data_IF_589754777343
#
_entry.id   IF_589754777343
#
_cell.length_a   1.000
_cell.length_b   1.000
_cell.length_c   1.000
_cell.angle_alpha   90.00
_cell.angle_beta   90.00
_cell.angle_gamma   90.00
#
_symmetry.space_group_name_H-M   'P 1'
#
loop_
_entity.id
_entity.type
_entity.pdbx_description
1 polymer ?
#
# COMPACT_ATOMS: atom_id res chain seq x y z
N UNK A 1 -13.66 -3.17 1.56
CA UNK A 1 -12.41 -3.89 1.40
C UNK A 1 -11.65 -3.17 1.90
N UNK A 2 -10.77 -3.68 2.59
CA UNK A 2 -9.59 -2.97 3.04
C UNK A 2 -8.41 -3.54 2.79
N UNK A 3 -7.37 -2.30 3.36
CA UNK A 3 -6.02 -2.64 3.23
C UNK A 3 -5.04 -2.08 4.19
N UNK A 4 -4.07 -2.24 5.05
CA UNK A 4 -3.48 -2.09 5.64
C UNK A 4 -3.90 -1.61 7.03
N UNK A 5 -4.76 -2.62 7.41
CA UNK A 5 -5.68 -2.38 8.80
C UNK A 5 -6.56 -1.37 9.24
N UNK A 6 -7.48 -0.87 7.50
CA UNK A 6 -8.15 0.02 7.19
C UNK A 6 -9.23 -0.43 6.25
N UNK A 7 -10.36 -0.69 7.63
CA UNK A 7 -12.07 -1.16 7.69
C UNK A 7 -11.65 -3.30 7.80
N UNK A 8 -10.09 -3.65 7.37
CA UNK A 8 -10.52 -5.25 7.76
C UNK A 8 -9.32 -5.51 8.63
N UNK A 9 -8.79 -6.17 9.22
CA UNK A 9 -7.51 -6.70 9.90
C UNK A 9 -6.56 -7.32 8.82
N UNK A 10 -5.22 -6.97 8.95
CA UNK A 10 -3.97 -7.52 8.41
C UNK A 10 -3.86 -8.41 8.66
N UNK A 11 -3.19 -9.10 7.13
CA UNK A 11 -3.50 -10.68 7.59
C UNK A 11 -1.83 -10.89 8.60
N UNK A 12 -0.91 -10.17 8.04
CA UNK A 12 0.30 -9.95 8.42
C UNK A 12 0.46 -8.53 8.95
N UNK A 13 1.62 -7.73 9.92
CA UNK A 13 2.29 -6.41 10.44
C UNK A 13 2.77 -5.72 9.56
N UNK A 14 2.31 -5.13 8.51
CA UNK A 14 2.85 -4.26 7.50
C UNK A 14 2.33 -2.99 7.66
N UNK A 15 1.83 -2.08 8.37
CA UNK A 15 1.22 -0.84 8.76
C UNK A 15 2.36 -0.21 9.14
N UNK A 16 2.86 0.81 8.46
CA UNK A 16 3.47 2.20 8.82
C UNK A 16 2.85 2.76 9.93
N UNK A 17 3.36 2.96 11.13
CA UNK A 17 2.13 3.40 12.08
C UNK A 17 2.82 4.90 12.21
N UNK A 18 3.64 5.22 11.52
CA UNK A 18 4.43 7.01 11.62
C UNK A 18 3.60 7.40 10.79
N UNK A 19 3.59 7.04 9.04
CA UNK A 19 2.36 7.28 8.35
C UNK A 19 1.04 7.06 8.44
N UNK A 20 0.81 6.28 9.33
CA UNK A 20 -1.10 6.28 9.79
C UNK A 20 -1.24 4.81 9.01
N UNK A 21 -2.13 4.74 7.71
CA UNK A 21 -2.44 3.75 7.16
C UNK A 21 -1.67 3.23 5.89
N UNK A 22 -0.28 3.27 5.92
CA UNK A 22 0.62 2.84 4.45
C UNK A 22 1.01 1.61 5.02
N UNK A 23 1.51 1.15 4.12
CA UNK A 23 2.60 -0.15 4.50
C UNK A 23 3.90 0.47 4.65
N UNK A 24 4.81 -0.45 5.55
CA UNK A 24 6.33 -0.44 5.50
C UNK A 24 7.13 -0.60 4.35
N UNK A 25 6.32 -1.26 3.23
CA UNK A 25 7.13 -1.71 2.36
C UNK A 25 7.47 -0.61 1.39
N UNK A 26 8.73 -0.32 1.16
CA UNK A 26 9.02 0.84 0.07
C UNK A 26 8.32 0.83 -1.45
N UNK A 27 8.64 -0.59 -1.69
CA UNK A 27 8.15 -1.10 -3.23
C UNK A 27 6.47 -1.06 -3.46
N UNK A 28 5.92 -1.07 -2.41
CA UNK A 28 4.18 -1.39 -1.92
C UNK A 28 3.36 0.08 -2.72
N UNK A 29 2.64 -0.35 -3.14
CA UNK A 29 1.50 0.89 -4.20
C UNK A 29 1.16 1.64 -2.91
N UNK A 30 0.95 1.03 -1.74
CA UNK A 30 0.68 1.36 -0.36
C UNK A 30 1.95 2.12 0.45
N UNK A 31 2.74 2.33 -0.06
CA UNK A 31 4.21 2.75 0.82
C UNK A 31 3.27 4.73 1.04
N UNK A 32 3.42 5.27 2.44
CA UNK A 32 3.10 6.62 2.37
C UNK A 32 3.64 7.56 1.19
N UNK A 33 4.90 7.72 0.83
CA UNK A 33 5.28 8.61 -0.67
C UNK A 33 4.25 8.69 -2.40
N UNK A 34 3.37 7.33 -2.04
CA UNK A 34 2.66 7.31 -3.09
C UNK A 34 1.73 8.66 -2.82
N UNK A 35 1.40 9.56 -1.46
CA UNK A 35 0.73 10.55 -1.35
C UNK A 35 1.39 11.57 -1.55
N UNK A 36 2.63 11.62 -1.44
CA UNK A 36 4.04 12.80 -1.50
C UNK A 36 3.72 13.16 -3.21
N UNK A 37 4.18 14.49 -3.07
CA UNK A 37 4.23 15.31 -4.54
C UNK A 37 4.90 14.42 -5.48
N UNK A 38 6.68 14.12 -4.56
CA UNK A 38 7.38 13.38 -5.67
C UNK A 38 6.56 11.72 -5.74
N UNK A 39 6.18 11.56 -5.19
CA UNK A 39 5.60 10.23 -5.69
C UNK A 39 4.37 10.07 -6.80
N UNK A 40 3.33 10.90 -6.50
CA UNK A 40 2.48 11.76 -7.65
C UNK A 40 3.10 11.83 -9.14
N UNK A 41 4.21 12.84 -8.95
CA UNK A 41 4.95 13.53 -9.86
C UNK A 41 5.70 12.17 -10.84
N UNK A 42 6.49 11.24 -10.16
CA UNK A 42 6.72 10.03 -10.67
C UNK A 42 5.49 9.75 -11.40
N UNK A 43 4.57 8.81 -10.84
CA UNK A 43 3.59 8.46 -11.68
C UNK A 43 2.92 9.63 -12.69
N UNK A 44 3.13 10.52 -12.43
CA UNK A 44 2.51 11.36 -13.73
C UNK A 44 3.37 11.42 -14.94
N UNK A 45 4.56 11.53 -14.48
CA UNK A 45 5.82 11.60 -15.67
C UNK A 45 6.33 10.28 -16.05
N UNK A 46 5.45 9.21 -16.39
CA UNK A 46 5.30 7.93 -16.88
C UNK A 46 6.96 6.86 -16.02
N UNK A 47 6.88 7.44 -15.03
CA UNK A 47 7.36 6.43 -13.90
C UNK A 47 6.55 5.28 -13.42
N UNK A 48 7.44 3.96 -12.99
CA UNK A 48 6.51 2.47 -13.13
C UNK A 48 5.68 2.86 -11.90
N UNK A 49 4.05 2.87 -11.97
CA UNK A 49 3.58 2.73 -10.51
C UNK A 49 3.62 1.03 -10.29
N UNK A 50 4.20 1.18 -8.62
CA UNK A 50 4.49 0.25 -7.81
C UNK A 50 3.17 -0.91 -7.71
N UNK A 51 3.60 -1.68 -7.48
CA UNK A 51 2.29 -2.67 -7.13
C UNK A 51 2.08 -2.71 -5.72
N UNK A 52 0.97 -3.79 -5.70
CA UNK A 52 0.94 -4.29 -4.23
C UNK A 52 1.75 -5.45 -4.05
N UNK A 53 2.85 -5.25 -2.82
CA UNK A 53 3.22 -6.28 -1.98
C UNK A 53 2.48 -7.69 -1.65
N UNK A 54 3.75 -8.56 -1.00
CA UNK A 54 3.32 -9.75 -0.80
C UNK A 54 2.01 -9.99 0.29
N UNK A 55 2.28 -8.11 1.22
CA UNK A 55 1.46 -8.07 2.29
C UNK A 55 -0.04 -8.00 2.12
N UNK A 56 0.22 -6.53 1.45
CA UNK A 56 -0.92 -6.11 1.08
C UNK A 56 -2.34 -7.00 -0.29
N UNK A 57 -1.48 -7.94 -0.75
CA UNK A 57 -1.73 -8.74 -1.72
C UNK A 57 -2.35 -9.82 -0.84
N UNK A 58 -1.89 -10.38 0.14
CA UNK A 58 -2.74 -11.44 1.28
C UNK A 58 -4.06 -9.92 1.91
N UNK A 59 -3.88 -8.89 2.32
CA UNK A 59 -5.14 -8.60 2.77
C UNK A 59 -6.07 -8.31 1.84
N UNK A 60 -5.55 -7.93 0.41
CA UNK A 60 -6.48 -7.60 -0.82
C UNK A 60 -7.57 -9.10 -0.85
N UNK A 61 -6.40 -10.24 -0.94
CA UNK A 61 -7.24 -11.61 -1.14
C UNK A 61 -8.41 -12.27 0.15
N UNK A 62 -7.71 -12.06 1.28
CA UNK A 62 -8.51 -11.86 2.51
C UNK A 62 -10.08 -11.03 2.45
N UNK A 63 -10.11 -9.95 1.50
CA UNK A 63 -11.29 -9.41 1.34
C UNK A 63 -12.34 -9.94 0.13
N UNK A 64 -11.59 -10.87 -0.51
CA UNK A 64 -11.87 -11.34 -1.60
C UNK A 64 -11.64 -10.74 -3.22
N UNK A 65 -10.48 -9.85 -2.92
CA UNK A 65 -9.85 -9.46 -4.51
C UNK A 65 -9.13 -10.17 -5.11
N UNK A 66 -8.51 -10.12 -6.34
CA UNK A 66 -7.89 -11.22 -6.93
C UNK A 66 -6.69 -10.89 -7.41
#
# INVERSE_FOLDING_TARGET
LGLVNVGSPMQTHHQDTAHGKHCIEEECLMYYTAETGEGLVNMLSGGSVPSLDTQCKADLQANGGK
#
